data_IF_344395423490
#
_entry.id   IF_344395423490
#
_cell.length_a   1.000
_cell.length_b   1.000
_cell.length_c   1.000
_cell.angle_alpha   90.00
_cell.angle_beta   90.00
_cell.angle_gamma   90.00
#
_symmetry.space_group_name_H-M   'P 1'
#
loop_
_entity.id
_entity.type
_entity.pdbx_description
1 polymer ?
#
# COMPACT_ATOMS: atom_id res chain seq x y z
N UNK A 1 5.93 20.00 -26.42
CA UNK A 1 6.11 19.88 -25.14
C UNK A 1 6.25 20.69 -24.32
N UNK A 2 5.09 21.02 -24.21
CA UNK A 2 4.43 22.91 -23.78
C UNK A 2 4.88 22.82 -22.14
N UNK A 3 5.59 23.57 -21.87
CA UNK A 3 5.57 24.12 -20.59
C UNK A 3 4.57 24.12 -19.47
N UNK A 4 4.31 23.29 -18.86
CA UNK A 4 2.53 23.14 -18.48
C UNK A 4 3.00 24.37 -16.64
N UNK A 5 3.44 25.39 -17.06
CA UNK A 5 3.34 26.34 -16.25
C UNK A 5 2.38 26.15 -14.64
N UNK A 6 2.99 25.37 -13.89
CA UNK A 6 2.07 25.45 -12.43
C UNK A 6 1.74 26.82 -11.86
N UNK A 7 1.39 28.50 -12.81
CA UNK A 7 1.95 29.03 -12.18
C UNK A 7 0.31 30.28 -12.47
N UNK A 8 -0.49 29.24 -12.56
CA UNK A 8 -2.16 30.26 -12.14
C UNK A 8 -2.44 30.48 -11.12
N UNK A 9 -2.97 31.07 -10.37
CA UNK A 9 -3.17 30.67 -9.10
C UNK A 9 -4.89 30.09 -9.02
N UNK A 10 -4.94 28.88 -7.90
CA UNK A 10 -6.07 28.41 -8.30
C UNK A 10 -7.42 28.85 -7.34
N UNK A 11 -8.27 28.84 -8.19
CA UNK A 11 -9.83 29.57 -7.94
C UNK A 11 -10.47 29.28 -6.20
N UNK A 12 -9.68 28.28 -6.05
CA UNK A 12 -10.15 27.66 -4.97
C UNK A 12 -9.23 27.32 -4.21
N UNK A 13 -8.59 27.43 -2.64
CA UNK A 13 -7.77 26.97 -1.80
C UNK A 13 -7.65 25.66 -1.35
N UNK A 14 -7.08 24.80 -1.71
CA UNK A 14 -7.20 22.93 -1.50
C UNK A 14 -7.48 22.85 0.57
N UNK A 15 -9.29 23.31 0.38
CA UNK A 15 -9.49 22.54 1.66
C UNK A 15 -9.53 21.13 1.45
N UNK A 16 -8.75 20.13 2.71
CA UNK A 16 -9.08 19.30 2.61
C UNK A 16 -10.20 18.87 3.51
N UNK A 17 -10.71 17.68 2.86
CA UNK A 17 -12.37 17.59 3.82
C UNK A 17 -11.63 16.35 4.98
N UNK A 18 -10.64 16.25 5.43
CA UNK A 18 -10.36 15.71 6.70
C UNK A 18 -8.64 16.55 6.92
N UNK A 19 -8.13 15.92 8.17
CA UNK A 19 -6.90 15.94 8.22
C UNK A 19 -5.58 15.74 7.57
N UNK A 20 -4.85 16.62 7.31
CA UNK A 20 -4.52 16.24 6.14
C UNK A 20 -2.75 15.77 6.75
N UNK A 21 -2.74 14.74 5.92
CA UNK A 21 -1.29 14.24 6.12
C UNK A 21 -0.24 14.26 7.15
N UNK A 22 0.35 15.41 6.96
CA UNK A 22 1.03 16.41 7.58
C UNK A 22 1.07 16.57 9.00
N UNK A 23 -0.70 17.08 9.29
CA UNK A 23 -1.21 17.37 10.90
C UNK A 23 -1.39 15.92 11.48
N UNK A 24 -1.19 14.75 10.83
CA UNK A 24 -1.35 13.60 11.22
C UNK A 24 -0.01 13.00 11.88
N UNK A 25 1.01 13.53 11.01
CA UNK A 25 2.04 12.59 11.23
C UNK A 25 2.68 13.77 12.59
N UNK A 26 2.60 15.03 12.50
CA UNK A 26 2.78 16.10 13.60
C UNK A 26 2.17 15.55 15.01
N UNK A 27 1.15 15.31 14.72
CA UNK A 27 0.10 14.94 15.97
C UNK A 27 1.13 13.76 16.46
N UNK A 28 1.05 13.00 15.75
CA UNK A 28 1.98 11.39 16.14
C UNK A 28 3.93 12.08 16.37
N UNK A 29 4.43 12.64 16.55
CA UNK A 29 5.46 13.28 16.72
C UNK A 29 4.91 14.21 17.96
N UNK A 30 4.09 15.45 18.46
CA UNK A 30 3.77 15.77 19.38
C UNK A 30 3.61 14.93 21.02
N UNK A 31 2.65 13.57 20.35
CA UNK A 31 2.47 12.77 21.37
C UNK A 31 3.75 11.90 21.76
N UNK A 32 4.80 11.43 20.77
CA UNK A 32 6.41 11.11 20.87
C UNK A 32 6.82 11.56 21.95
N UNK A 33 6.81 13.07 21.65
CA UNK A 33 8.04 14.06 22.60
C UNK A 33 7.14 14.57 23.70
N UNK A 34 5.83 14.55 23.88
CA UNK A 34 5.14 14.34 25.15
C UNK A 34 5.42 13.68 25.68
N UNK A 35 5.23 12.18 25.37
CA UNK A 35 5.56 11.04 25.95
C UNK A 35 7.17 10.77 26.30
N UNK A 36 8.27 10.76 25.65
CA UNK A 36 9.03 11.09 25.92
C UNK A 36 9.81 12.26 27.13
N UNK A 37 9.06 13.05 26.74
CA UNK A 37 9.28 13.62 28.19
C UNK A 37 8.51 13.57 29.07
N UNK A 38 7.56 13.13 29.38
CA UNK A 38 7.26 12.35 30.68
C UNK A 38 7.73 11.09 31.23
N UNK A 39 8.53 10.15 29.96
CA UNK A 39 8.94 9.03 30.54
C UNK A 39 10.70 9.73 31.23
N UNK A 40 11.13 11.10 30.69
CA UNK A 40 12.53 11.45 31.10
C UNK A 40 11.76 12.38 32.81
N UNK A 41 11.12 12.52 32.41
CA UNK A 41 10.36 13.23 33.90
C UNK A 41 10.36 12.30 35.26
N UNK A 42 9.84 11.49 34.78
CA UNK A 42 9.71 9.79 35.48
C UNK A 42 10.75 8.92 35.40
N UNK A 43 11.96 9.09 34.70
CA UNK A 43 13.25 8.32 34.57
C UNK A 43 13.72 8.91 35.89
N UNK A 44 13.47 10.30 36.20
CA UNK A 44 14.52 11.24 36.78
C UNK A 44 13.90 10.63 38.45
N UNK A 45 13.01 10.29 38.63
CA UNK A 45 11.73 10.03 39.69
C UNK A 45 11.94 8.16 40.08
N UNK A 46 12.26 7.96 39.57
CA UNK A 46 12.63 6.09 39.24
C UNK A 46 13.92 5.94 39.27
N UNK A 47 14.65 6.46 39.22
CA UNK A 47 16.29 5.98 38.97
C UNK A 47 16.42 4.94 40.53
N UNK A 48 15.30 4.74 41.49
CA UNK A 48 15.77 3.68 42.66
C UNK A 48 14.87 2.48 42.28
N UNK A 49 14.74 1.98 40.77
CA UNK A 49 14.31 0.89 40.40
C UNK A 49 13.83 0.48 39.28
N UNK A 50 14.65 -0.38 38.57
CA UNK A 50 14.67 -1.35 37.40
C UNK A 50 13.49 -1.59 36.24
N UNK A 51 13.67 -0.58 35.28
CA UNK A 51 13.05 -0.92 34.04
C UNK A 51 13.35 -1.77 33.21
N UNK A 52 13.02 -3.09 33.62
CA UNK A 52 13.32 -3.61 32.34
C UNK A 52 12.22 -3.81 31.42
N UNK A 53 12.61 -3.48 30.24
CA UNK A 53 11.16 -2.90 28.97
C UNK A 53 10.88 -4.55 28.73
N UNK A 54 10.26 -5.29 29.49
CA UNK A 54 9.63 -6.40 28.54
C UNK A 54 8.91 -6.22 27.07
N UNK A 55 9.30 -7.03 26.55
CA UNK A 55 8.75 -6.83 24.46
C UNK A 55 7.64 -7.27 25.42
N UNK A 56 6.36 -6.62 24.86
CA UNK A 56 5.05 -7.50 24.84
C UNK A 56 5.06 -8.38 23.55
N UNK A 57 5.40 -9.94 23.71
CA UNK A 57 5.04 -10.82 22.66
C UNK A 57 3.80 -11.18 22.70
N UNK A 58 2.99 -10.18 21.92
CA UNK A 58 2.06 -10.49 21.43
C UNK A 58 1.70 -11.86 21.39
N UNK A 59 1.20 -12.54 22.18
CA UNK A 59 0.59 -13.92 21.64
C UNK A 59 -0.74 -13.71 20.41
N UNK A 60 0.02 -14.30 19.63
CA UNK A 60 -0.80 -14.30 18.38
C UNK A 60 -1.39 -16.14 18.71
N UNK A 61 -2.60 -16.05 18.70
CA UNK A 61 -3.75 -17.28 18.58
C UNK A 61 -2.92 -17.90 17.62
N UNK A 62 -3.36 -19.13 17.56
CA UNK A 62 -2.94 -20.34 16.84
C UNK A 62 -3.82 -19.87 15.73
N UNK A 63 -2.60 -19.74 14.79
CA UNK A 63 -3.12 -19.84 13.28
C UNK A 63 -4.06 -21.07 12.40
N UNK A 64 -4.90 -20.92 11.71
CA UNK A 64 -5.62 -22.00 11.13
C UNK A 64 -5.14 -22.20 9.70
N UNK A 65 -3.86 -21.26 9.33
CA UNK A 65 -2.95 -21.23 8.30
C UNK A 65 -2.33 -22.46 8.23
N UNK A 66 -2.40 -23.74 7.23
CA UNK A 66 -1.42 -24.34 7.16
C UNK A 66 0.10 -24.34 6.13
N UNK A 67 0.30 -23.05 5.58
CA UNK A 67 1.35 -23.32 5.13
C UNK A 67 2.59 -22.05 5.54
N UNK A 68 3.86 -22.23 5.25
CA UNK A 68 4.79 -21.86 5.64
C UNK A 68 4.93 -20.10 5.48
N UNK A 69 5.00 -19.42 6.59
CA UNK A 69 4.78 -17.63 6.50
C UNK A 69 6.29 -17.72 5.18
N UNK A 70 5.72 -16.39 4.37
CA UNK A 70 7.06 -16.37 3.78
C UNK A 70 7.77 -14.70 4.01
N UNK A 71 8.73 -15.13 3.64
CA UNK A 71 9.90 -14.09 3.97
C UNK A 71 9.69 -12.66 3.11
N UNK A 72 9.54 -10.81 4.11
CA UNK A 72 9.55 -9.92 3.21
C UNK A 72 11.11 -9.97 2.35
N UNK A 73 10.62 -9.65 1.07
CA UNK A 73 11.75 -9.52 -0.15
C UNK A 73 11.02 -8.38 -0.71
N UNK A 74 12.39 -7.52 -1.20
CA UNK A 74 12.14 -6.64 -2.20
C UNK A 74 12.49 -6.55 -3.53
N UNK A 75 12.27 -7.58 -4.51
CA UNK A 75 12.50 -7.76 -5.67
C UNK A 75 11.33 -7.64 -6.47
N UNK A 76 11.42 -7.89 -7.49
CA UNK A 76 10.38 -8.01 -9.18
C UNK A 76 9.47 -9.00 -9.21
N UNK A 77 9.98 -10.13 -8.72
CA UNK A 77 9.49 -11.61 -8.71
C UNK A 77 8.20 -12.04 -7.60
N UNK A 78 7.18 -12.67 -7.69
CA UNK A 78 5.96 -12.64 -7.07
C UNK A 78 6.52 -14.16 -6.41
N UNK A 79 6.35 -14.15 -5.02
CA UNK A 79 6.34 -14.97 -4.03
C UNK A 79 5.40 -16.20 -3.27
N UNK A 80 5.43 -17.32 -3.26
CA UNK A 80 4.34 -18.27 -2.71
C UNK A 80 4.65 -19.07 -2.11
N UNK A 81 3.99 -19.87 -1.25
CA UNK A 81 4.31 -20.95 0.02
C UNK A 81 4.42 -22.09 -0.65
N UNK A 82 5.35 -23.04 -0.23
CA UNK A 82 5.90 -23.90 -0.84
C UNK A 82 4.45 -24.69 -1.43
N UNK A 83 4.15 -25.57 -2.69
CA UNK A 83 3.57 -26.66 -3.11
C UNK A 83 2.04 -25.78 -3.69
N UNK A 84 2.45 -24.46 -3.54
CA UNK A 84 1.67 -23.04 -4.78
C UNK A 84 2.53 -23.11 -5.90
N UNK A 85 1.70 -22.63 -6.64
CA UNK A 85 1.56 -21.74 -8.04
C UNK A 85 0.68 -20.86 -8.21
N UNK A 86 0.98 -19.83 -9.03
CA UNK A 86 0.04 -19.03 -9.52
C UNK A 86 -0.06 -19.35 -11.47
N UNK A 87 -1.28 -19.01 -11.65
CA UNK A 87 -1.96 -18.97 -12.90
C UNK A 87 -2.31 -17.74 -13.44
N UNK A 88 -1.64 -17.12 -14.30
CA UNK A 88 -2.34 -15.61 -15.29
C UNK A 88 -3.58 -15.84 -16.24
N UNK A 89 -4.72 -16.01 -15.22
CA UNK A 89 -6.04 -16.11 -16.62
C UNK A 89 -6.29 -15.13 -17.44
N UNK A 90 -5.70 -13.64 -16.80
CA UNK A 90 -6.61 -12.90 -17.93
C UNK A 90 -4.68 -11.55 -17.86
N UNK A 91 -4.74 -11.05 -18.97
CA UNK A 91 -3.67 -9.79 -18.86
C UNK A 91 -4.15 -8.45 -19.28
N UNK A 92 -3.88 -7.32 -19.15
CA UNK A 92 -4.22 -5.87 -20.07
C UNK A 92 -3.99 -6.51 -21.19
N UNK A 93 -4.81 -6.27 -22.59
CA UNK A 93 -4.95 -6.40 -23.69
C UNK A 93 -5.00 -7.99 -23.86
N UNK A 94 -5.61 -8.57 -23.50
CA UNK A 94 -5.74 -9.70 -23.69
C UNK A 94 -7.38 -9.64 -24.71
N UNK A 95 -7.24 -10.81 -25.51
CA UNK A 95 -8.60 -10.97 -26.26
C UNK A 95 -9.86 -11.48 -25.31
N UNK A 96 -11.13 -10.99 -25.56
CA UNK A 96 -12.19 -11.40 -24.85
C UNK A 96 -13.66 -11.98 -25.77
N UNK A 97 -13.23 -11.66 -26.87
CA UNK A 97 -13.87 -12.20 -28.35
C UNK A 97 -13.35 -12.58 -29.06
N UNK A 98 -13.78 -13.62 -30.26
CA UNK A 98 -12.99 -14.35 -30.76
C UNK A 98 -12.51 -13.13 -32.33
N UNK A 99 -12.78 -12.04 -32.66
CA UNK A 99 -12.67 -11.33 -33.22
C UNK A 99 -12.12 -9.77 -32.72
N UNK A 100 -11.56 -10.06 -31.35
CA UNK A 100 -10.95 -8.94 -30.73
C UNK A 100 -9.60 -8.94 -31.55
N UNK A 101 -9.14 -7.65 -31.84
CA UNK A 101 -7.53 -7.48 -32.34
C UNK A 101 -6.44 -7.90 -31.50
N UNK A 102 -5.14 -8.00 -32.27
CA UNK A 102 -4.20 -8.46 -31.54
C UNK A 102 -4.05 -7.07 -30.85
N UNK A 103 -3.34 -7.38 -29.39
CA UNK A 103 -2.85 -6.12 -28.58
C UNK A 103 -1.40 -6.21 -29.00
N UNK A 104 -0.52 -4.43 -29.38
CA UNK A 104 0.23 -3.57 -29.75
C UNK A 104 0.25 -2.59 -28.84
N UNK A 105 1.57 -2.78 -27.78
CA UNK A 105 2.27 -1.68 -27.17
C UNK A 105 2.87 -0.41 -27.92
N UNK A 106 2.74 -0.47 -29.15
CA UNK A 106 3.43 0.65 -30.04
C UNK A 106 2.44 0.76 -30.45
N UNK A 107 1.15 0.90 -30.48
CA UNK A 107 -0.32 1.20 -31.27
C UNK A 107 -1.53 0.90 -30.50
N UNK A 108 -1.35 2.28 -29.19
CA UNK A 108 -2.48 1.87 -28.71
C UNK A 108 -3.87 2.97 -29.21
N UNK A 109 -4.89 1.92 -29.34
CA UNK A 109 -6.12 2.17 -30.25
C UNK A 109 -7.23 2.06 -29.71
N UNK A 110 -8.46 2.56 -29.35
CA UNK A 110 -9.19 3.09 -28.11
C UNK A 110 -10.40 1.94 -29.05
N UNK A 111 -10.65 1.79 -30.38
CA UNK A 111 -12.11 0.79 -30.70
C UNK A 111 -11.19 -0.69 -30.38
N UNK A 112 -10.10 -0.37 -30.89
CA UNK A 112 -9.48 -2.32 -30.40
C UNK A 112 -9.30 -2.74 -28.94
N UNK A 113 -9.32 -1.25 -27.87
CA UNK A 113 -9.75 -1.18 -26.23
C UNK A 113 -11.12 -1.60 -25.83
N UNK A 114 -11.79 -1.43 -26.44
CA UNK A 114 -13.39 -1.96 -26.27
C UNK A 114 -13.51 -3.71 -26.13
N UNK A 115 -12.67 -4.24 -27.22
CA UNK A 115 -12.67 -5.77 -27.30
C UNK A 115 -11.65 -6.16 -26.61
N UNK A 116 -10.84 -5.87 -25.48
CA UNK A 116 -9.77 -6.32 -25.12
C UNK A 116 -9.97 -5.89 -23.39
N UNK A 117 -9.27 -7.04 -23.18
CA UNK A 117 -9.50 -7.00 -21.48
C UNK A 117 -8.73 -5.60 -20.69
N UNK A 118 -9.69 -4.89 -19.91
CA UNK A 118 -8.76 -3.71 -19.66
C UNK A 118 -7.68 -3.82 -18.99
N UNK A 119 -6.74 -2.34 -18.69
CA UNK A 119 -5.83 -2.37 -18.07
C UNK A 119 -5.95 -1.69 -16.54
N UNK A 120 -5.08 -2.05 -15.95
CA UNK A 120 -5.07 -1.67 -14.35
C UNK A 120 -6.28 -2.25 -13.49
N UNK A 121 -6.57 -3.79 -14.13
CA UNK A 121 -7.58 -4.24 -13.00
C UNK A 121 -7.57 -3.91 -11.53
N UNK A 122 -8.59 -3.71 -11.34
CA UNK A 122 -8.82 -3.86 -9.56
C UNK A 122 -10.21 -4.00 -9.37
N UNK A 123 -10.48 -4.72 -8.43
CA UNK A 123 -11.67 -5.31 -7.74
C UNK A 123 -11.96 -6.43 -8.63
N UNK A 124 -12.37 -8.09 -7.97
CA UNK A 124 -12.74 -8.93 -8.90
C UNK A 124 -13.88 -9.69 -7.77
N UNK A 125 -15.02 -10.06 -8.29
CA UNK A 125 -16.08 -10.95 -7.69
C UNK A 125 -16.46 -12.25 -8.72
N UNK A 126 -16.07 -13.12 -8.02
CA UNK A 126 -16.67 -14.32 -8.65
C UNK A 126 -18.30 -14.88 -8.18
N UNK A 127 -18.59 -14.88 -8.75
CA UNK A 127 -20.29 -15.27 -8.19
C UNK A 127 -20.86 -16.11 -8.81
#
# INVERSE_FOLDING_TARGET
MTDRQKTRERPNPRRAFAQSYGSLLNEGFNRRTLLKGFLAGTAVATMGGAFGVSRAVASAGASTLTFTELARVRDAEDHWPEGYDRQVLLRWGDAIFPDSPAFDLATIDGAAAERQFGYNNDFTAFL
#
